data_IF_470443330613
#
_entry.id   IF_470443330613
#
_cell.length_a   1.000
_cell.length_b   1.000
_cell.length_c   1.000
_cell.angle_alpha   90.00
_cell.angle_beta   90.00
_cell.angle_gamma   90.00
#
_symmetry.space_group_name_H-M   'P 1'
#
loop_
_entity.id
_entity.type
_entity.pdbx_description
1 polymer ?
#
# COMPACT_ATOMS: atom_id res chain seq x y z
N UNK A 1 -22.23 -3.66 -14.91
CA UNK A 1 -21.76 -5.05 -13.51
C UNK A 1 -20.59 -4.30 -12.60
N UNK A 2 -21.47 -4.33 -11.46
CA UNK A 2 -20.71 -4.28 -10.20
C UNK A 2 -20.78 -5.09 -9.32
N UNK A 3 -20.09 -6.05 -9.07
CA UNK A 3 -20.17 -6.95 -7.69
C UNK A 3 -20.64 -6.32 -6.73
N UNK A 4 -20.71 -7.00 -5.58
CA UNK A 4 -21.66 -6.03 -4.48
C UNK A 4 -20.02 -6.00 -3.77
N UNK A 5 -20.01 -5.10 -3.05
CA UNK A 5 -18.51 -4.93 -2.14
C UNK A 5 -18.77 -6.03 -1.18
N UNK A 6 -18.39 -6.97 -0.97
CA UNK A 6 -19.09 -8.22 -0.14
C UNK A 6 -18.30 -8.35 0.78
N UNK A 7 -19.05 -7.82 2.03
CA UNK A 7 -18.69 -7.41 3.58
C UNK A 7 -17.82 -8.28 4.13
N UNK A 8 -16.71 -9.08 3.58
CA UNK A 8 -15.19 -9.44 3.61
C UNK A 8 -14.18 -8.92 2.98
N UNK A 9 -14.65 -8.23 2.25
CA UNK A 9 -13.22 -7.80 1.04
C UNK A 9 -12.68 -8.50 -0.14
N UNK A 10 -12.86 -7.76 -1.22
CA UNK A 10 -12.60 -8.69 -2.33
C UNK A 10 -11.06 -9.53 -1.74
N UNK A 11 -11.09 -11.39 -2.17
CA UNK A 11 -10.19 -11.88 -2.06
C UNK A 11 -9.22 -11.30 -3.38
N UNK A 12 -9.71 -10.70 -4.32
CA UNK A 12 -8.92 -10.02 -5.48
C UNK A 12 -7.96 -8.63 -4.78
N UNK A 13 -8.75 -8.24 -4.26
CA UNK A 13 -8.01 -6.85 -4.09
C UNK A 13 -7.02 -6.83 -2.80
N UNK A 14 -7.33 -7.73 -2.03
CA UNK A 14 -6.08 -8.16 -0.80
C UNK A 14 -4.97 -8.77 -1.76
N UNK A 15 -5.52 -9.50 -2.98
CA UNK A 15 -4.19 -10.46 -3.67
C UNK A 15 -3.43 -9.04 -4.71
N UNK A 16 -3.85 -8.05 -4.88
CA UNK A 16 -3.20 -6.91 -5.63
C UNK A 16 -2.60 -6.08 -4.75
N UNK A 17 -3.00 -6.32 -3.10
CA UNK A 17 -1.99 -5.16 -2.21
C UNK A 17 -1.14 -6.10 -1.69
N UNK A 18 -1.03 -7.69 -1.98
CA UNK A 18 0.07 -8.15 -1.51
C UNK A 18 1.47 -8.50 -2.42
N UNK A 19 0.79 -8.06 -3.94
CA UNK A 19 1.63 -7.75 -5.15
C UNK A 19 2.02 -6.67 -5.02
N UNK A 20 1.58 -5.71 -5.03
CA UNK A 20 2.00 -4.41 -4.74
C UNK A 20 3.27 -4.30 -3.76
N UNK A 21 2.85 -4.50 -2.29
CA UNK A 21 3.85 -5.10 -1.52
C UNK A 21 4.99 -5.53 -1.34
N UNK A 22 5.30 -6.76 -2.26
CA UNK A 22 6.11 -7.37 -2.40
C UNK A 22 6.95 -6.81 -3.58
N UNK A 23 6.52 -5.79 -4.50
CA UNK A 23 7.40 -5.01 -4.88
C UNK A 23 7.98 -4.06 -4.31
N UNK A 24 7.23 -3.27 -3.49
CA UNK A 24 7.62 -2.30 -2.76
C UNK A 24 9.09 -2.66 -2.02
N UNK A 25 8.68 -4.22 -1.65
CA UNK A 25 9.85 -4.51 -0.60
C UNK A 25 10.82 -5.11 -1.48
N UNK A 26 11.00 -5.44 -2.72
CA UNK A 26 12.05 -5.67 -3.49
C UNK A 26 12.76 -4.42 -4.05
N UNK A 27 12.35 -3.42 -3.85
CA UNK A 27 13.03 -2.39 -3.96
C UNK A 27 13.34 -1.35 -2.74
N UNK A 28 14.12 -1.71 -1.45
CA UNK A 28 14.48 -0.97 -0.55
C UNK A 28 15.23 0.36 -0.64
N UNK A 29 15.87 0.34 -2.01
CA UNK A 29 16.11 2.36 -2.56
C UNK A 29 15.18 3.37 -2.36
N UNK A 30 13.67 2.79 -2.72
CA UNK A 30 12.69 3.55 -2.89
C UNK A 30 11.93 3.82 -1.35
N UNK A 31 12.30 3.00 -0.72
CA UNK A 31 11.93 3.59 0.82
C UNK A 31 11.64 5.08 1.59
N UNK A 32 12.75 5.66 1.32
CA UNK A 32 12.78 7.27 1.88
C UNK A 32 11.73 7.98 0.62
N UNK A 33 11.40 7.95 -0.38
CA UNK A 33 10.18 8.14 -1.25
C UNK A 33 8.66 8.00 -0.27
N UNK A 34 8.34 7.21 0.21
CA UNK A 34 7.26 7.06 0.74
C UNK A 34 7.33 7.70 2.09
N UNK A 35 6.61 8.41 2.66
CA UNK A 35 5.81 9.33 4.31
C UNK A 35 5.56 7.76 5.07
N UNK A 36 5.99 6.62 4.70
CA UNK A 36 6.15 5.32 5.38
C UNK A 36 7.16 4.61 5.69
N UNK A 37 8.07 5.07 4.73
CA UNK A 37 9.68 4.83 4.93
C UNK A 37 10.34 3.91 5.60
N UNK A 38 10.63 5.15 6.58
CA UNK A 38 11.09 4.92 7.88
C UNK A 38 10.60 4.07 8.87
N UNK A 39 9.20 3.48 8.89
CA UNK A 39 8.61 2.35 9.48
C UNK A 39 9.02 0.67 8.55
N UNK A 40 8.87 0.70 7.32
CA UNK A 40 8.99 0.01 6.39
C UNK A 40 10.43 -0.69 6.81
N UNK A 41 11.71 0.33 7.12
CA UNK A 41 12.84 0.25 7.47
C UNK A 41 12.33 -0.20 9.20
N UNK A 42 11.84 0.20 10.02
CA UNK A 42 11.88 -0.42 11.44
C UNK A 42 11.31 -1.74 11.00
N UNK A 43 10.07 -2.19 10.76
CA UNK A 43 9.51 -3.52 10.16
C UNK A 43 10.35 -4.24 9.92
N UNK A 44 11.05 -4.03 8.56
CA UNK A 44 12.48 -4.95 8.16
C UNK A 44 13.38 -5.39 9.02
N UNK A 45 13.64 -5.00 9.64
CA UNK A 45 14.57 -5.24 10.85
C UNK A 45 13.68 -6.39 11.93
N UNK A 46 12.57 -5.99 12.21
CA UNK A 46 11.66 -6.56 13.06
C UNK A 46 10.89 -8.00 12.96
N UNK A 47 10.99 -7.37 11.96
CA UNK A 47 10.07 -8.78 10.62
C UNK A 47 10.46 -9.53 9.94
N UNK A 48 10.22 -10.97 9.58
CA UNK A 48 10.70 -11.55 8.65
C UNK A 48 9.52 -10.81 7.19
N UNK A 49 10.53 -10.77 5.81
CA UNK A 49 9.72 -10.16 4.55
C UNK A 49 8.15 -10.86 4.53
N UNK A 50 7.88 -11.89 4.21
CA UNK A 50 6.69 -12.47 4.54
C UNK A 50 5.74 -11.72 5.41
N UNK A 51 5.58 -11.71 6.66
CA UNK A 51 5.30 -11.03 7.30
C UNK A 51 5.10 -9.19 7.04
N UNK A 52 6.24 -8.88 6.90
CA UNK A 52 6.06 -7.12 6.39
C UNK A 52 5.64 -7.11 5.31
N UNK A 53 5.31 -7.96 4.58
CA UNK A 53 4.38 -7.65 3.02
C UNK A 53 2.96 -7.91 3.55
N UNK A 54 2.55 -8.72 4.29
CA UNK A 54 1.02 -8.67 5.32
C UNK A 54 1.11 -7.51 5.63
N UNK A 55 1.89 -6.93 6.69
CA UNK A 55 1.61 -5.90 7.33
C UNK A 55 1.92 -4.02 6.61
N UNK A 56 2.20 -4.17 5.30
CA UNK A 56 2.05 -3.38 4.40
C UNK A 56 1.04 -3.56 3.92
N UNK A 57 0.53 -4.65 3.23
CA UNK A 57 -1.19 -4.91 2.71
C UNK A 57 -2.18 -4.71 3.04
N UNK A 58 -2.07 -4.61 4.72
CA UNK A 58 -2.84 -4.46 5.70
C UNK A 58 -2.88 -2.72 5.93
N UNK A 59 -1.49 -1.77 5.90
CA UNK A 59 -1.46 -0.45 5.96
C UNK A 59 -2.35 0.38 4.66
N UNK A 60 -1.85 -0.86 3.61
CA UNK A 60 -2.11 0.15 1.86
C UNK A 60 -4.07 -0.03 2.19
N UNK A 61 -4.84 -1.24 2.39
CA UNK A 61 -5.95 -1.36 2.57
C UNK A 61 -6.80 -0.94 3.30
N UNK A 62 -6.16 -0.28 4.55
CA UNK A 62 -6.69 1.10 5.71
C UNK A 62 -6.72 1.89 4.75
N UNK A 63 -5.58 2.08 4.33
CA UNK A 63 -5.51 3.97 3.56
C UNK A 63 -6.88 3.84 2.26
N UNK A 64 -6.92 2.90 1.65
CA UNK A 64 -7.59 2.40 0.22
C UNK A 64 -9.23 2.93 0.99
N UNK A 65 -9.59 2.24 2.20
CA UNK A 65 -10.27 2.32 2.96
C UNK A 65 -10.59 3.03 3.11
N UNK A 66 -9.88 3.93 4.02
CA UNK A 66 -10.01 5.47 4.44
C UNK A 66 -10.91 6.11 3.12
N UNK A 67 -9.82 6.63 2.09
CA UNK A 67 -9.96 6.70 0.78
C UNK A 67 -11.44 6.75 -0.09
N UNK A 68 -11.60 5.34 -0.24
CA UNK A 68 -13.52 5.03 -0.36
C UNK A 68 -14.28 5.54 0.34
N UNK A 69 -14.40 5.30 1.95
CA UNK A 69 -15.17 5.98 2.71
C UNK A 69 -15.46 6.82 2.22
N UNK A 70 -14.14 7.81 3.04
CA UNK A 70 -14.18 9.43 2.96
C UNK A 70 -14.58 9.83 1.78
N UNK A 71 -14.62 9.40 1.08
CA UNK A 71 -15.13 10.13 -0.86
C UNK A 71 -13.93 11.36 -1.38
N UNK A 72 -12.80 11.52 -0.34
CA UNK A 72 -11.71 12.50 -0.62
C UNK A 72 -11.13 12.08 -1.66
N UNK A 73 -10.99 13.01 -2.88
CA UNK A 73 -10.16 12.45 -3.71
C UNK A 73 -8.97 12.20 -3.33
N UNK A 74 -8.27 11.29 -3.82
CA UNK A 74 -6.79 11.03 -3.53
C UNK A 74 -6.09 11.96 -4.12
N UNK A 75 -5.72 13.00 -3.21
CA UNK A 75 -4.98 14.33 -4.03
C UNK A 75 -3.52 13.88 -3.93
N UNK A 76 -3.22 13.41 -5.39
CA UNK A 76 -2.00 13.17 -5.88
C UNK A 76 -1.77 13.87 -6.36
N UNK A 77 -1.30 15.61 -5.44
CA UNK A 77 -0.23 16.25 -5.45
C UNK A 77 1.05 16.36 -5.29
N UNK A 78 1.60 14.91 -4.85
CA UNK A 78 2.92 14.05 -5.18
C UNK A 78 3.43 13.36 -6.31
N UNK A 79 2.33 13.48 -7.42
CA UNK A 79 2.81 12.39 -8.13
C UNK A 79 3.56 13.06 -9.52
N UNK A 80 3.20 14.85 -9.80
CA UNK A 80 4.08 15.83 -10.58
C UNK A 80 5.25 15.95 -10.56
N UNK A 81 5.90 15.59 -9.44
CA UNK A 81 7.39 15.00 -9.74
C UNK A 81 8.24 13.72 -9.85
N UNK A 82 7.25 12.87 -10.22
CA UNK A 82 8.17 11.98 -10.58
C UNK A 82 7.70 11.52 -12.55
N UNK A 83 6.99 12.31 -12.48
CA UNK A 83 6.57 12.56 -14.52
C UNK A 83 7.16 12.96 -15.36
N UNK A 84 7.62 13.89 -14.27
CA UNK A 84 9.11 15.25 -14.96
C UNK A 84 10.50 14.95 -14.64
N UNK A 85 11.20 13.95 -15.32
CA UNK A 85 12.66 13.56 -15.21
C UNK A 85 12.40 12.61 -16.51
#
# INVERSE_FOLDING_TARGET
VLEPCSKRGSRYLRMLFVQAANVVLMRPHHWPGFSFGDWLARAATRMHRNKLAIALTNKLARITWSVLRHGTPFDAQRDEVMAGV
#
